data_IF_545356454795
#
_entry.id   IF_545356454795
#
_cell.length_a   1.000
_cell.length_b   1.000
_cell.length_c   1.000
_cell.angle_alpha   90.00
_cell.angle_beta   90.00
_cell.angle_gamma   90.00
#
_symmetry.space_group_name_H-M   'P 1'
#
loop_
_entity.id
_entity.type
_entity.pdbx_description
1 polymer ?
2 non-polymer ?
3 water ?
#
# COMPACT_ATOMS: atom_id res chain seq x y z
N UNK A 9 42.17 7.16 2.10
CA UNK A 9 42.28 7.47 0.68
C UNK A 9 41.54 6.44 -0.16
N UNK A 10 42.26 5.88 -1.14
CA UNK A 10 41.83 4.76 -1.98
C UNK A 10 40.38 4.28 -1.87
N UNK A 11 40.15 3.27 -1.03
CA UNK A 11 38.85 2.60 -0.99
C UNK A 11 37.72 3.51 -0.53
N UNK A 12 37.99 4.40 0.42
CA UNK A 12 36.95 5.30 0.88
C UNK A 12 36.61 6.34 -0.19
N UNK A 13 37.63 6.99 -0.75
CA UNK A 13 37.39 7.96 -1.79
C UNK A 13 36.66 7.29 -2.96
N UNK A 14 37.12 6.09 -3.31
CA UNK A 14 36.52 5.37 -4.43
C UNK A 14 35.07 4.99 -4.13
N UNK A 15 34.80 4.64 -2.88
CA UNK A 15 33.46 4.31 -2.44
C UNK A 15 32.49 5.45 -2.68
N UNK A 16 32.88 6.67 -2.33
CA UNK A 16 32.03 7.82 -2.56
C UNK A 16 31.77 8.06 -4.04
N UNK A 17 32.77 7.83 -4.88
CA UNK A 17 32.57 7.93 -6.32
C UNK A 17 31.63 6.84 -6.82
N UNK A 18 31.82 5.62 -6.33
CA UNK A 18 30.98 4.51 -6.76
C UNK A 18 29.50 4.71 -6.39
N UNK A 19 29.23 5.35 -5.25
CA UNK A 19 27.85 5.71 -4.88
C UNK A 19 27.18 6.50 -5.99
N UNK A 20 27.93 7.42 -6.58
CA UNK A 20 27.38 8.29 -7.61
C UNK A 20 27.39 7.58 -8.97
N UNK A 21 28.48 6.90 -9.27
CA UNK A 21 28.64 6.30 -10.60
C UNK A 21 27.49 5.37 -10.97
N UNK A 22 27.02 4.60 -9.99
CA UNK A 22 25.99 3.60 -10.22
C UNK A 22 24.61 4.10 -9.75
N UNK A 23 24.52 5.40 -9.48
CA UNK A 23 23.25 5.96 -9.01
C UNK A 23 22.26 6.20 -10.14
N UNK A 24 20.99 6.36 -9.78
CA UNK A 24 19.95 6.75 -10.72
C UNK A 24 19.00 7.71 -10.01
N UNK A 25 18.27 8.49 -10.78
CA UNK A 25 17.40 9.50 -10.22
C UNK A 25 16.22 9.73 -11.16
N UNK A 26 15.08 10.08 -10.57
CA UNK A 26 13.90 10.36 -11.35
C UNK A 26 13.11 11.51 -10.76
N UNK A 27 12.31 12.15 -11.60
CA UNK A 27 11.41 13.20 -11.13
C UNK A 27 10.00 12.87 -11.56
N UNK A 28 9.08 12.87 -10.60
CA UNK A 28 7.68 12.65 -10.91
C UNK A 28 6.85 13.91 -10.64
N UNK A 29 5.98 14.24 -11.58
CA UNK A 29 5.03 15.34 -11.39
C UNK A 29 3.65 14.74 -11.22
N UNK A 30 2.90 15.22 -10.24
CA UNK A 30 1.55 14.75 -10.01
C UNK A 30 0.61 15.91 -9.83
N UNK A 31 -0.49 15.89 -10.56
CA UNK A 31 -1.52 16.89 -10.39
C UNK A 31 -2.76 16.13 -9.97
N UNK A 32 -3.30 16.49 -8.81
CA UNK A 32 -4.31 15.68 -8.16
C UNK A 32 -5.55 16.51 -7.85
N UNK A 33 -6.69 16.06 -8.34
CA UNK A 33 -7.96 16.69 -8.00
C UNK A 33 -8.85 15.69 -7.30
N UNK A 34 -9.50 16.14 -6.23
CA UNK A 34 -10.27 15.26 -5.38
C UNK A 34 -11.59 15.96 -5.04
N UNK A 35 -12.70 15.24 -5.20
CA UNK A 35 -13.99 15.78 -4.79
C UNK A 35 -14.78 14.74 -4.02
N UNK A 36 -15.31 15.14 -2.87
CA UNK A 36 -16.23 14.30 -2.11
C UNK A 36 -17.56 14.98 -1.95
N UNK A 37 -18.62 14.30 -2.38
CA UNK A 37 -19.97 14.81 -2.27
C UNK A 37 -20.76 13.90 -1.34
N UNK A 38 -21.21 14.44 -0.21
CA UNK A 38 -22.02 13.65 0.72
C UNK A 38 -23.49 13.82 0.43
N UNK A 39 -24.22 12.70 0.37
CA UNK A 39 -25.64 12.73 0.06
C UNK A 39 -26.44 13.45 1.16
N UNK A 48 -13.42 19.14 -1.75
CA UNK A 48 -12.87 19.71 -2.98
C UNK A 48 -11.43 20.17 -2.76
N UNK A 49 -10.49 19.51 -3.43
CA UNK A 49 -9.09 19.88 -3.31
C UNK A 49 -8.35 19.66 -4.63
N UNK A 50 -7.52 20.63 -5.00
CA UNK A 50 -6.68 20.53 -6.19
C UNK A 50 -5.26 20.84 -5.75
N UNK A 51 -4.31 20.00 -6.15
CA UNK A 51 -2.94 20.21 -5.72
C UNK A 51 -1.92 19.71 -6.72
N UNK A 52 -0.73 20.28 -6.67
CA UNK A 52 0.38 19.89 -7.52
C UNK A 52 1.54 19.37 -6.67
N UNK A 53 2.12 18.25 -7.11
CA UNK A 53 3.20 17.64 -6.36
C UNK A 53 4.42 17.34 -7.22
N UNK A 54 5.57 17.28 -6.56
CA UNK A 54 6.83 16.92 -7.20
C UNK A 54 7.50 15.90 -6.32
N UNK A 55 8.02 14.85 -6.94
CA UNK A 55 8.69 13.79 -6.22
C UNK A 55 10.04 13.52 -6.87
N UNK A 56 11.11 13.82 -6.15
CA UNK A 56 12.46 13.58 -6.66
C UNK A 56 13.01 12.37 -5.92
N UNK A 57 13.38 11.33 -6.68
CA UNK A 57 13.90 10.11 -6.12
C UNK A 57 15.36 9.90 -6.53
N UNK A 58 16.25 9.74 -5.56
CA UNK A 58 17.64 9.39 -5.86
C UNK A 58 17.97 8.07 -5.19
N UNK A 59 18.55 7.15 -5.96
CA UNK A 59 19.02 5.89 -5.41
C UNK A 59 20.50 5.73 -5.73
N UNK A 60 21.35 5.73 -4.71
CA UNK A 60 22.78 5.61 -4.97
C UNK A 60 23.15 4.20 -5.35
N UNK A 61 24.35 4.07 -5.89
CA UNK A 61 24.97 2.76 -6.02
C UNK A 61 25.51 2.36 -4.66
N UNK A 62 26.26 1.27 -4.63
CA UNK A 62 26.86 0.78 -3.39
C UNK A 62 28.37 0.83 -3.48
N UNK A 63 29.02 1.13 -2.37
CA UNK A 63 30.47 1.01 -2.30
C UNK A 63 30.88 -0.46 -2.46
N UNK A 64 32.00 -0.69 -3.13
CA UNK A 64 32.50 -2.05 -3.37
C UNK A 64 32.88 -2.72 -2.07
N UNK A 65 32.75 -4.04 -2.03
CA UNK A 65 33.14 -4.80 -0.86
C UNK A 65 32.11 -5.82 -0.43
N UNK A 66 32.51 -6.69 0.49
CA UNK A 66 31.61 -7.71 1.03
C UNK A 66 30.35 -7.04 1.56
N UNK A 67 30.53 -5.97 2.32
CA UNK A 67 29.40 -5.15 2.73
C UNK A 67 29.47 -3.84 1.95
N UNK A 68 28.40 -3.55 1.22
CA UNK A 68 28.30 -2.33 0.45
C UNK A 68 27.42 -1.31 1.13
N UNK A 69 27.77 -0.05 1.02
CA UNK A 69 26.99 1.02 1.64
C UNK A 69 26.48 2.00 0.60
N UNK A 70 25.33 2.60 0.88
CA UNK A 70 24.77 3.58 -0.01
C UNK A 70 23.82 4.52 0.71
N UNK A 71 23.22 5.43 -0.05
CA UNK A 71 22.23 6.34 0.49
C UNK A 71 21.19 6.66 -0.57
N UNK A 72 19.93 6.64 -0.18
CA UNK A 72 18.85 7.08 -1.06
C UNK A 72 18.27 8.37 -0.51
N UNK A 73 17.61 9.15 -1.37
CA UNK A 73 16.95 10.37 -0.92
C UNK A 73 15.61 10.51 -1.63
N UNK A 74 14.60 11.00 -0.91
CA UNK A 74 13.34 11.34 -1.54
C UNK A 74 13.01 12.79 -1.21
N UNK A 75 12.75 13.59 -2.23
CA UNK A 75 12.34 14.96 -2.06
C UNK A 75 10.90 15.10 -2.47
N UNK A 76 10.08 15.63 -1.57
CA UNK A 76 8.65 15.78 -1.79
C UNK A 76 8.29 17.26 -1.68
N UNK A 77 7.45 17.72 -2.60
CA UNK A 77 6.98 19.10 -2.55
C UNK A 77 5.56 19.11 -3.05
N UNK A 78 4.67 19.70 -2.28
CA UNK A 78 3.29 19.82 -2.68
C UNK A 78 2.74 21.18 -2.36
N UNK A 79 1.81 21.64 -3.17
CA UNK A 79 1.07 22.84 -2.83
C UNK A 79 -0.33 22.80 -3.39
N UNK A 80 -1.26 23.37 -2.64
CA UNK A 80 -2.65 23.44 -3.06
C UNK A 80 -2.83 24.49 -4.14
N UNK A 81 -3.77 24.21 -5.04
CA UNK A 81 -4.10 25.10 -6.14
C UNK A 81 -5.52 25.56 -5.89
N UNK A 82 -5.90 26.73 -6.42
CA UNK A 82 -7.27 27.18 -6.24
C UNK A 82 -8.16 26.65 -7.37
N UNK A 83 -9.14 25.83 -6.99
CA UNK A 83 -10.06 25.24 -7.96
C UNK A 83 -10.42 23.81 -7.56
N UNK A 103 -0.96 20.24 4.86
CA UNK A 103 -2.12 19.65 4.18
C UNK A 103 -1.90 19.65 2.67
N UNK A 104 -0.89 18.89 2.24
CA UNK A 104 -0.39 18.88 0.87
C UNK A 104 0.25 20.21 0.46
N UNK A 105 0.62 20.99 1.47
CA UNK A 105 1.35 22.23 1.27
C UNK A 105 2.63 22.19 2.10
N UNK A 106 3.62 21.47 1.60
CA UNK A 106 4.83 21.25 2.34
C UNK A 106 5.95 20.78 1.45
N UNK A 107 7.14 20.78 2.04
CA UNK A 107 8.31 20.23 1.38
C UNK A 107 9.00 19.35 2.40
N UNK A 108 9.52 18.22 1.94
CA UNK A 108 10.26 17.33 2.83
C UNK A 108 11.34 16.59 2.07
N UNK A 109 12.51 16.51 2.70
CA UNK A 109 13.60 15.70 2.18
C UNK A 109 13.87 14.58 3.18
N UNK A 110 13.87 13.34 2.70
CA UNK A 110 14.11 12.21 3.57
C UNK A 110 15.27 11.36 3.06
N UNK A 111 16.20 11.07 3.97
CA UNK A 111 17.36 10.26 3.63
C UNK A 111 17.18 8.82 4.10
N UNK A 112 17.79 7.90 3.37
CA UNK A 112 17.79 6.50 3.77
C UNK A 112 19.18 5.91 3.60
N UNK A 113 19.84 5.61 4.70
CA UNK A 113 21.12 4.92 4.64
C UNK A 113 20.83 3.48 4.28
N UNK A 114 21.72 2.86 3.52
CA UNK A 114 21.55 1.47 3.17
C UNK A 114 22.84 0.67 3.20
N UNK A 115 22.70 -0.63 3.44
CA UNK A 115 23.84 -1.55 3.43
C UNK A 115 23.41 -2.87 2.81
N UNK A 116 24.27 -3.46 1.98
CA UNK A 116 23.97 -4.75 1.38
C UNK A 116 25.09 -5.75 1.68
N UNK A 117 24.70 -7.00 1.88
CA UNK A 117 25.68 -8.09 1.90
C UNK A 117 25.01 -9.27 1.22
N UNK A 118 25.77 -9.98 0.39
CA UNK A 118 25.23 -11.10 -0.37
C UNK A 118 23.91 -10.71 -1.02
N UNK A 119 22.82 -11.37 -0.63
CA UNK A 119 21.50 -11.09 -1.16
C UNK A 119 20.56 -10.50 -0.11
N UNK A 120 21.12 -9.67 0.76
CA UNK A 120 20.36 -9.06 1.83
C UNK A 120 20.58 -7.54 1.83
N UNK A 121 19.57 -6.81 2.28
CA UNK A 121 19.59 -5.36 2.20
C UNK A 121 18.95 -4.74 3.43
N UNK A 122 19.66 -3.81 4.04
CA UNK A 122 19.17 -3.06 5.19
C UNK A 122 19.00 -1.59 4.79
N UNK A 123 17.85 -1.03 5.14
CA UNK A 123 17.56 0.39 4.92
C UNK A 123 17.21 1.03 6.26
N UNK A 124 17.78 2.19 6.52
CA UNK A 124 17.54 2.93 7.75
C UNK A 124 17.23 4.39 7.44
N UNK A 125 16.08 4.86 7.91
CA UNK A 125 15.67 6.25 7.70
C UNK A 125 14.26 6.30 7.14
N UNK A 126 14.08 7.02 6.03
CA UNK A 126 12.78 7.08 5.38
C UNK A 126 12.47 5.76 4.68
N UNK A 127 11.30 5.21 4.95
CA UNK A 127 10.89 3.93 4.38
C UNK A 127 9.53 4.00 3.72
N UNK A 128 9.35 3.20 2.67
CA UNK A 128 8.07 3.09 1.99
C UNK A 128 8.04 1.71 1.36
N UNK A 129 7.18 0.84 1.89
CA UNK A 129 7.16 -0.54 1.45
C UNK A 129 5.79 -1.14 1.75
N UNK A 130 5.56 -2.34 1.21
CA UNK A 130 4.32 -3.06 1.38
C UNK A 130 4.60 -4.40 2.04
N UNK A 131 3.78 -4.76 3.02
CA UNK A 131 3.87 -6.06 3.67
C UNK A 131 2.52 -6.35 4.31
N UNK A 132 2.24 -7.61 4.63
CA UNK A 132 0.92 -7.91 5.18
C UNK A 132 0.57 -7.07 6.41
N UNK A 133 1.51 -6.88 7.33
CA UNK A 133 1.18 -6.22 8.60
C UNK A 133 1.38 -4.71 8.58
N UNK A 134 2.04 -4.20 7.55
CA UNK A 134 2.20 -2.75 7.42
C UNK A 134 2.53 -2.39 5.99
N UNK A 135 1.72 -1.50 5.41
CA UNK A 135 1.92 -1.05 4.03
C UNK A 135 1.76 0.45 3.94
N UNK A 136 2.78 1.13 3.42
CA UNK A 136 2.72 2.57 3.23
C UNK A 136 1.78 2.92 2.09
N UNK A 137 0.97 3.95 2.29
CA UNK A 137 0.02 4.39 1.28
C UNK A 137 0.63 5.33 0.25
N UNK A 138 0.18 5.20 -1.00
CA UNK A 138 0.47 6.23 -1.99
C UNK A 138 -0.68 6.41 -2.97
N UNK A 139 -1.87 6.70 -2.45
CA UNK A 139 -3.01 6.97 -3.32
C UNK A 139 -3.48 8.41 -3.31
N UNK A 140 -2.66 9.30 -2.74
CA UNK A 140 -2.97 10.72 -2.79
C UNK A 140 -1.89 11.48 -3.56
N UNK A 141 -1.58 12.69 -3.14
CA UNK A 141 -0.61 13.51 -3.85
C UNK A 141 0.83 13.05 -3.62
N UNK A 142 1.17 12.85 -2.35
CA UNK A 142 2.52 12.50 -1.95
C UNK A 142 2.48 11.28 -1.04
N UNK A 143 3.52 10.44 -1.08
CA UNK A 143 3.45 9.17 -0.36
C UNK A 143 3.52 9.30 1.17
N UNK A 144 2.88 8.37 1.86
CA UNK A 144 3.17 8.13 3.27
C UNK A 144 4.62 7.61 3.40
N UNK A 145 5.31 8.02 4.46
CA UNK A 145 6.64 7.47 4.78
C UNK A 145 6.64 6.99 6.22
N UNK A 146 7.42 5.95 6.49
CA UNK A 146 7.70 5.58 7.87
C UNK A 146 9.15 5.92 8.18
N UNK A 147 9.44 6.19 9.44
CA UNK A 147 10.80 6.29 9.91
C UNK A 147 11.17 4.98 10.58
N UNK A 148 12.29 4.38 10.19
CA UNK A 148 12.70 3.17 10.87
C UNK A 148 13.79 2.41 10.15
N UNK A 149 13.88 1.12 10.46
CA UNK A 149 14.85 0.23 9.83
C UNK A 149 14.11 -0.96 9.24
N UNK A 150 14.48 -1.33 8.03
CA UNK A 150 13.85 -2.42 7.29
C UNK A 150 14.92 -3.34 6.74
N UNK A 151 14.82 -4.62 7.07
CA UNK A 151 15.78 -5.62 6.64
C UNK A 151 15.10 -6.61 5.71
N UNK A 152 15.74 -6.92 4.59
CA UNK A 152 15.21 -7.85 3.60
C UNK A 152 16.29 -8.87 3.29
N UNK A 153 16.04 -10.14 3.62
CA UNK A 153 17.03 -11.20 3.51
C UNK A 153 16.56 -12.25 2.50
N UNK A 154 17.29 -12.40 1.40
CA UNK A 154 16.94 -13.37 0.37
C UNK A 154 18.10 -14.32 0.08
N UNK A 155 18.51 -15.03 1.11
CA UNK A 155 19.68 -15.90 1.02
C UNK A 155 19.30 -17.37 0.79
N UNK A 156 18.08 -17.73 1.13
CA UNK A 156 17.61 -19.11 1.03
C UNK A 156 16.67 -19.22 -0.16
N UNK A 157 16.86 -20.27 -0.97
CA UNK A 157 16.08 -20.44 -2.19
C UNK A 157 14.58 -20.41 -1.94
N UNK A 158 13.89 -19.51 -2.63
CA UNK A 158 12.44 -19.41 -2.53
C UNK A 158 11.93 -18.76 -1.25
N UNK A 159 12.84 -18.27 -0.41
CA UNK A 159 12.46 -17.70 0.88
C UNK A 159 12.88 -16.26 1.02
N UNK A 160 11.91 -15.39 1.30
CA UNK A 160 12.16 -14.01 1.63
C UNK A 160 11.85 -13.79 3.09
N UNK A 161 12.82 -13.29 3.85
CA UNK A 161 12.60 -12.93 5.24
C UNK A 161 12.69 -11.43 5.36
N UNK A 162 11.73 -10.82 6.03
CA UNK A 162 11.74 -9.38 6.24
C UNK A 162 11.48 -9.05 7.68
N UNK A 163 12.00 -7.92 8.12
CA UNK A 163 11.68 -7.43 9.44
C UNK A 163 11.86 -5.94 9.48
N UNK A 164 11.14 -5.27 10.38
CA UNK A 164 11.28 -3.83 10.52
C UNK A 164 11.04 -3.39 11.93
N UNK A 165 11.70 -2.30 12.29
CA UNK A 165 11.38 -1.52 13.48
C UNK A 165 11.08 -0.11 13.01
N UNK A 166 9.83 0.33 13.21
CA UNK A 166 9.40 1.65 12.79
C UNK A 166 9.07 2.47 14.01
N UNK A 167 9.39 3.76 14.00
CA UNK A 167 9.00 4.58 15.14
C UNK A 167 8.24 5.86 14.82
N UNK A 168 8.01 6.12 13.53
CA UNK A 168 7.22 7.28 13.13
C UNK A 168 6.44 7.00 11.87
N UNK A 169 5.35 7.76 11.71
CA UNK A 169 4.48 7.75 10.54
C UNK A 169 4.43 9.18 10.00
N UNK A 170 4.80 9.38 8.74
CA UNK A 170 4.51 10.65 8.08
C UNK A 170 3.32 10.45 7.17
N UNK A 171 2.17 10.95 7.58
CA UNK A 171 0.96 10.76 6.77
C UNK A 171 1.19 11.33 5.37
N UNK A 172 0.48 10.77 4.40
CA UNK A 172 0.62 11.23 3.03
C UNK A 172 0.46 12.76 2.89
N UNK A 173 -0.43 13.34 3.69
CA UNK A 173 -0.77 14.76 3.55
C UNK A 173 0.07 15.71 4.41
N UNK A 174 1.00 15.19 5.20
CA UNK A 174 1.81 16.08 6.03
C UNK A 174 3.31 15.90 5.88
N UNK A 175 4.07 16.86 6.40
CA UNK A 175 5.53 16.84 6.31
C UNK A 175 6.19 16.22 7.53
N UNK A 176 5.51 16.26 8.68
CA UNK A 176 6.14 15.87 9.93
C UNK A 176 5.91 14.41 10.28
N UNK A 177 6.97 13.74 10.72
CA UNK A 177 6.83 12.42 11.33
C UNK A 177 6.08 12.58 12.65
N UNK A 178 5.15 11.67 12.91
CA UNK A 178 4.43 11.64 14.17
C UNK A 178 4.35 10.22 14.70
N UNK A 179 3.92 10.07 15.94
CA UNK A 179 3.75 8.72 16.47
C UNK A 179 2.52 8.04 15.86
N UNK A 180 2.40 6.74 16.11
CA UNK A 180 1.35 5.94 15.51
C UNK A 180 0.07 5.89 16.32
N UNK A 181 -1.01 5.59 15.62
CA UNK A 181 -2.26 5.15 16.24
C UNK A 181 -2.85 4.05 15.37
N UNK A 182 -3.88 3.40 15.87
CA UNK A 182 -4.54 2.33 15.10
C UNK A 182 -5.85 2.82 14.50
N UNK A 183 -6.09 2.43 13.26
CA UNK A 183 -7.34 2.77 12.57
C UNK A 183 -8.57 2.32 13.39
N UNK A 184 -9.51 3.25 13.55
CA UNK A 184 -10.73 3.10 14.40
C UNK A 184 -10.46 2.99 15.89
N UNK A 185 -9.53 2.12 16.26
CA UNK A 185 -9.31 1.75 17.66
C UNK A 185 -8.59 2.83 18.45
N UNK A 186 -7.78 3.64 17.77
CA UNK A 186 -7.07 4.71 18.43
C UNK A 186 -5.80 4.26 19.10
N UNK A 187 -5.51 4.83 20.26
CA UNK A 187 -4.29 4.53 20.98
C UNK A 187 -3.11 5.37 20.51
N UNK A 188 -2.00 5.25 21.22
CA UNK A 188 -0.77 5.94 20.87
C UNK A 188 0.41 4.98 20.99
N UNK A 189 1.29 4.95 19.99
CA UNK A 189 2.40 4.01 19.99
C UNK A 189 3.61 4.63 19.32
N UNK A 190 4.80 4.38 19.88
CA UNK A 190 6.01 4.85 19.21
C UNK A 190 6.86 3.72 18.65
N UNK A 191 6.24 2.55 18.45
CA UNK A 191 6.99 1.44 17.90
C UNK A 191 6.13 0.43 17.18
N UNK A 192 6.46 0.16 15.93
CA UNK A 192 5.92 -0.97 15.21
C UNK A 192 7.04 -1.90 14.83
N UNK A 193 6.93 -3.16 15.26
CA UNK A 193 7.94 -4.15 14.97
C UNK A 193 7.28 -5.34 14.29
N UNK A 194 7.92 -5.89 13.27
CA UNK A 194 7.42 -7.14 12.68
C UNK A 194 8.57 -7.93 12.09
N UNK A 195 8.33 -9.23 11.94
CA UNK A 195 9.18 -10.07 11.12
C UNK A 195 8.27 -11.03 10.39
N UNK A 196 8.69 -11.48 9.23
CA UNK A 196 7.86 -12.37 8.46
C UNK A 196 8.63 -13.08 7.36
N UNK A 197 8.08 -14.20 6.93
CA UNK A 197 8.65 -14.97 5.85
C UNK A 197 7.65 -15.24 4.76
N UNK A 198 8.11 -15.22 3.52
CA UNK A 198 7.30 -15.62 2.37
C UNK A 198 8.09 -16.72 1.69
N UNK A 199 7.51 -17.92 1.67
CA UNK A 199 8.23 -19.11 1.25
C UNK A 199 7.56 -19.80 0.07
N UNK A 200 8.29 -19.92 -1.03
CA UNK A 200 7.79 -20.66 -2.19
C UNK A 200 7.94 -22.15 -1.95
N UNK A 201 6.85 -22.79 -1.49
CA UNK A 201 6.83 -24.23 -1.24
C UNK A 201 7.03 -24.99 -2.53
N UNK A 202 6.44 -24.46 -3.60
CA UNK A 202 6.62 -24.97 -4.95
C UNK A 202 6.65 -23.73 -5.84
N UNK A 203 6.96 -23.92 -7.12
CA UNK A 203 6.96 -22.74 -8.01
C UNK A 203 5.60 -22.03 -8.09
N UNK A 204 4.52 -22.73 -7.78
CA UNK A 204 3.18 -22.14 -7.87
C UNK A 204 2.57 -21.71 -6.53
N UNK A 205 3.11 -22.23 -5.43
CA UNK A 205 2.48 -22.07 -4.12
C UNK A 205 3.41 -21.39 -3.12
N UNK A 206 2.96 -20.28 -2.57
CA UNK A 206 3.75 -19.49 -1.62
C UNK A 206 3.01 -19.31 -0.30
N UNK A 207 3.67 -19.68 0.78
CA UNK A 207 3.11 -19.59 2.12
C UNK A 207 3.77 -18.44 2.86
N UNK A 208 2.98 -17.66 3.59
CA UNK A 208 3.52 -16.50 4.30
C UNK A 208 3.07 -16.50 5.74
N UNK A 209 3.98 -16.10 6.62
CA UNK A 209 3.68 -15.95 8.04
C UNK A 209 4.40 -14.71 8.55
N UNK A 210 3.64 -13.74 9.06
CA UNK A 210 4.18 -12.47 9.55
C UNK A 210 3.64 -12.20 10.94
N UNK A 211 4.49 -11.73 11.83
CA UNK A 211 4.08 -11.46 13.21
C UNK A 211 4.56 -10.08 13.60
N UNK A 212 3.69 -9.30 14.23
CA UNK A 212 4.01 -7.91 14.48
C UNK A 212 3.33 -7.36 15.72
N UNK A 213 3.76 -6.17 16.10
CA UNK A 213 3.26 -5.51 17.30
C UNK A 213 3.30 -4.02 17.10
N UNK A 214 2.17 -3.36 17.30
CA UNK A 214 2.14 -1.92 17.45
C UNK A 214 2.16 -1.70 18.96
N UNK A 215 3.34 -1.40 19.50
CA UNK A 215 3.58 -1.42 20.94
C UNK A 215 2.58 -0.57 21.71
N UNK A 216 2.03 -1.17 22.76
CA UNK A 216 1.03 -0.53 23.64
C UNK A 216 -0.35 -0.40 23.01
N UNK A 217 -0.55 -1.00 21.84
CA UNK A 217 -1.88 -1.04 21.24
C UNK A 217 -2.29 -2.47 20.88
N UNK A 218 -1.62 -3.09 19.91
CA UNK A 218 -2.03 -4.42 19.51
C UNK A 218 -0.88 -5.33 19.05
N UNK A 219 -1.14 -6.63 19.08
CA UNK A 219 -0.27 -7.63 18.46
C UNK A 219 -1.09 -8.25 17.34
N UNK A 220 -0.45 -8.57 16.23
CA UNK A 220 -1.16 -9.18 15.11
C UNK A 220 -0.29 -10.18 14.38
N UNK A 221 -0.87 -11.30 14.01
CA UNK A 221 -0.17 -12.32 13.21
C UNK A 221 -1.00 -12.59 11.97
N UNK A 222 -0.32 -12.74 10.84
CA UNK A 222 -0.92 -12.98 9.53
C UNK A 222 -0.36 -14.26 8.93
N UNK A 223 -1.26 -15.12 8.44
CA UNK A 223 -0.84 -16.26 7.64
C UNK A 223 -1.50 -16.15 6.29
N UNK A 224 -0.78 -16.49 5.23
CA UNK A 224 -1.33 -16.41 3.90
C UNK A 224 -0.85 -17.56 3.02
N UNK A 225 -1.67 -17.91 2.04
CA UNK A 225 -1.30 -18.95 1.09
C UNK A 225 -1.75 -18.43 -0.25
N UNK A 226 -0.83 -18.36 -1.22
CA UNK A 226 -1.15 -17.85 -2.53
C UNK A 226 -0.72 -18.86 -3.58
N UNK A 227 -1.68 -19.31 -4.39
CA UNK A 227 -1.42 -20.26 -5.44
C UNK A 227 -1.64 -19.61 -6.78
N UNK A 228 -0.67 -19.76 -7.67
CA UNK A 228 -0.77 -19.17 -8.98
C UNK A 228 -0.76 -20.27 -10.03
N UNK A 229 -1.87 -20.39 -10.75
CA UNK A 229 -2.01 -21.41 -11.78
C UNK A 229 -1.98 -20.76 -13.15
N UNK A 230 -0.89 -20.98 -13.88
CA UNK A 230 -0.78 -20.47 -15.24
C UNK A 230 -1.19 -21.55 -16.21
N UNK A 231 -2.25 -21.29 -16.98
CA UNK A 231 -2.72 -22.25 -17.98
C UNK A 231 -2.15 -21.90 -19.35
N UNK A 232 -1.46 -20.76 -19.43
CA UNK A 232 -0.89 -20.31 -20.69
C UNK A 232 -1.93 -20.12 -21.77
N UNK A 235 -4.22 -17.09 -19.85
CA UNK A 235 -5.23 -17.72 -19.01
C UNK A 235 -4.62 -18.19 -17.68
N UNK A 236 -5.07 -17.61 -16.58
CA UNK A 236 -4.48 -17.92 -15.30
C UNK A 236 -5.45 -17.69 -14.15
N UNK A 237 -5.19 -18.38 -13.04
CA UNK A 237 -6.01 -18.22 -11.84
C UNK A 237 -5.09 -18.08 -10.64
N UNK A 238 -5.23 -16.97 -9.93
CA UNK A 238 -4.52 -16.75 -8.69
C UNK A 238 -5.52 -16.91 -7.55
N UNK A 239 -5.14 -17.72 -6.55
CA UNK A 239 -5.97 -17.92 -5.37
C UNK A 239 -5.21 -17.41 -4.17
N UNK A 240 -5.79 -16.46 -3.46
CA UNK A 240 -5.09 -15.70 -2.41
C UNK A 240 -5.92 -15.81 -1.12
N UNK A 241 -5.41 -16.58 -0.16
CA UNK A 241 -6.08 -16.83 1.11
C UNK A 241 -5.33 -16.12 2.24
N UNK A 242 -6.08 -15.46 3.12
CA UNK A 242 -5.48 -14.64 4.17
C UNK A 242 -6.17 -14.87 5.49
N UNK A 243 -5.41 -14.93 6.56
CA UNK A 243 -6.01 -14.99 7.89
C UNK A 243 -5.15 -14.25 8.88
N UNK A 244 -5.73 -13.29 9.61
CA UNK A 244 -4.97 -12.52 10.59
C UNK A 244 -5.74 -12.44 11.88
N UNK A 245 -5.03 -12.60 12.99
CA UNK A 245 -5.64 -12.46 14.32
C UNK A 245 -4.89 -11.40 15.10
N UNK A 246 -5.64 -10.58 15.83
CA UNK A 246 -5.04 -9.53 16.64
C UNK A 246 -5.60 -9.56 18.07
N UNK A 247 -4.76 -9.15 19.01
CA UNK A 247 -5.15 -8.98 20.40
C UNK A 247 -4.45 -7.73 20.94
N UNK A 248 -4.74 -7.37 22.18
CA UNK A 248 -4.16 -6.15 22.75
C UNK A 248 -2.68 -6.34 23.08
N UNK A 249 -1.95 -5.24 23.14
CA UNK A 249 -0.57 -5.25 23.62
C UNK A 249 -0.39 -4.32 24.81
N UNK A 250 0.49 -4.70 25.71
CA UNK A 250 0.80 -3.87 26.86
C UNK A 250 -0.44 -3.59 27.70
N UNK A 251 -0.65 -2.32 28.03
CA UNK A 251 -1.75 -1.96 28.91
C UNK A 251 -3.01 -1.56 28.16
N UNK A 252 -3.03 -1.75 26.85
CA UNK A 252 -4.19 -1.36 26.07
C UNK A 252 -5.40 -2.19 26.48
N UNK A 253 -6.57 -1.60 26.32
CA UNK A 253 -7.82 -2.30 26.63
C UNK A 253 -7.89 -3.59 25.81
N UNK A 254 -8.64 -4.57 26.30
CA UNK A 254 -8.73 -5.83 25.60
C UNK A 254 -9.23 -5.67 24.18
N UNK A 255 -8.58 -6.40 23.27
CA UNK A 255 -8.88 -6.34 21.85
C UNK A 255 -8.92 -7.76 21.32
N UNK A 256 -9.91 -8.05 20.46
CA UNK A 256 -9.98 -9.34 19.79
C UNK A 256 -10.49 -9.14 18.37
N UNK A 257 -9.66 -9.44 17.38
CA UNK A 257 -10.10 -9.37 15.99
C UNK A 257 -9.57 -10.54 15.20
N UNK A 258 -10.39 -11.06 14.30
CA UNK A 258 -9.93 -12.01 13.28
C UNK A 258 -10.43 -11.50 11.93
N UNK A 259 -9.63 -11.75 10.89
CA UNK A 259 -10.03 -11.37 9.54
C UNK A 259 -9.59 -12.45 8.57
N UNK A 260 -10.57 -13.05 7.91
CA UNK A 260 -10.34 -14.02 6.82
C UNK A 260 -10.63 -13.36 5.50
N UNK A 261 -9.77 -13.61 4.51
CA UNK A 261 -10.01 -13.13 3.16
C UNK A 261 -9.65 -14.19 2.14
N UNK A 262 -10.42 -14.21 1.05
CA UNK A 262 -10.08 -15.05 -0.09
C UNK A 262 -10.35 -14.25 -1.36
N UNK A 263 -9.36 -14.23 -2.26
CA UNK A 263 -9.50 -13.50 -3.51
C UNK A 263 -9.02 -14.40 -4.63
N UNK A 264 -9.93 -14.64 -5.57
CA UNK A 264 -9.63 -15.48 -6.72
C UNK A 264 -9.64 -14.58 -7.95
N UNK A 265 -8.49 -14.53 -8.63
CA UNK A 265 -8.28 -13.63 -9.75
C UNK A 265 -8.04 -14.42 -11.03
N UNK A 266 -8.99 -14.33 -11.95
CA UNK A 266 -8.95 -15.07 -13.20
C UNK A 266 -8.57 -14.14 -14.32
N UNK A 267 -7.54 -14.50 -15.08
CA UNK A 267 -7.19 -13.73 -16.26
C UNK A 267 -7.57 -14.54 -17.49
N UNK A 268 -8.26 -13.89 -18.41
CA UNK A 268 -8.67 -14.53 -19.65
C UNK A 268 -8.39 -13.57 -20.79
N UNK A 269 -7.20 -13.66 -21.36
CA UNK A 269 -6.80 -12.75 -22.41
C UNK A 269 -6.71 -11.34 -21.89
N UNK A 270 -7.44 -10.43 -22.54
CA UNK A 270 -7.41 -9.03 -22.15
C UNK A 270 -8.36 -8.76 -20.99
N UNK A 271 -9.17 -9.76 -20.65
CA UNK A 271 -10.14 -9.67 -19.56
C UNK A 271 -9.58 -10.21 -18.26
N UNK A 272 -10.03 -9.64 -17.16
CA UNK A 272 -9.71 -10.17 -15.84
C UNK A 272 -10.96 -10.07 -14.98
N UNK A 273 -11.25 -11.13 -14.24
CA UNK A 273 -12.38 -11.14 -13.31
C UNK A 273 -11.88 -11.64 -11.98
N UNK A 274 -12.25 -10.95 -10.91
CA UNK A 274 -11.85 -11.40 -9.58
C UNK A 274 -13.07 -11.48 -8.67
N UNK A 275 -13.06 -12.46 -7.79
CA UNK A 275 -14.12 -12.62 -6.81
C UNK A 275 -13.49 -12.73 -5.45
N UNK A 276 -14.00 -11.95 -4.50
CA UNK A 276 -13.43 -11.90 -3.17
C UNK A 276 -14.46 -12.15 -2.10
N UNK A 277 -14.00 -12.71 -0.99
CA UNK A 277 -14.85 -12.88 0.19
C UNK A 277 -14.04 -12.48 1.41
N UNK A 278 -14.68 -11.76 2.33
CA UNK A 278 -14.00 -11.31 3.53
C UNK A 278 -14.91 -11.44 4.73
N UNK A 279 -14.36 -11.93 5.84
CA UNK A 279 -15.13 -12.07 7.07
C UNK A 279 -14.34 -11.55 8.24
N UNK A 280 -14.87 -10.51 8.88
CA UNK A 280 -14.29 -9.95 10.08
C UNK A 280 -15.05 -10.51 11.28
N UNK A 281 -14.34 -10.88 12.34
CA UNK A 281 -15.02 -11.36 13.54
C UNK A 281 -14.26 -11.00 14.81
N UNK A 282 -14.92 -11.20 15.95
CA UNK A 282 -14.38 -10.74 17.22
C UNK A 282 -15.10 -9.48 17.67
N UNK A 283 -14.71 -8.96 18.82
CA UNK A 283 -15.34 -7.76 19.35
C UNK A 283 -14.89 -6.48 18.64
N UNK A 284 -13.78 -6.57 17.90
CA UNK A 284 -13.15 -5.38 17.35
C UNK A 284 -13.00 -5.45 15.85
N UNK A 285 -12.88 -4.28 15.20
CA UNK A 285 -12.67 -4.22 13.76
C UNK A 285 -11.20 -4.55 13.45
N UNK A 286 -10.87 -4.60 12.16
CA UNK A 286 -9.51 -5.00 11.77
C UNK A 286 -8.49 -3.91 12.10
N UNK A 287 -7.51 -4.24 12.94
CA UNK A 287 -6.55 -3.19 13.30
C UNK A 287 -5.43 -3.06 12.29
N UNK A 288 -5.00 -1.82 12.11
CA UNK A 288 -3.82 -1.50 11.30
C UNK A 288 -3.39 -0.10 11.66
N UNK A 289 -2.18 0.27 11.22
CA UNK A 289 -1.67 1.59 11.51
C UNK A 289 -2.51 2.66 10.79
N UNK A 290 -3.03 3.63 11.57
CA UNK A 290 -3.85 4.67 10.97
C UNK A 290 -3.06 5.43 9.91
N UNK A 291 -3.71 5.68 8.78
CA UNK A 291 -3.05 6.39 7.69
C UNK A 291 -2.44 5.46 6.67
N UNK A 292 -2.31 4.18 7.02
CA UNK A 292 -1.67 3.20 6.15
C UNK A 292 -2.70 2.25 5.52
N UNK A 293 -2.24 1.31 4.71
CA UNK A 293 -3.16 0.44 3.97
C UNK A 293 -3.31 -0.91 4.64
N UNK A 294 -4.54 -1.36 4.88
CA UNK A 294 -4.73 -2.69 5.48
C UNK A 294 -4.63 -3.77 4.42
N UNK A 295 -4.12 -4.94 4.79
CA UNK A 295 -3.94 -6.02 3.81
C UNK A 295 -5.18 -6.88 3.72
N UNK A 296 -6.28 -6.24 3.35
CA UNK A 296 -7.60 -6.88 3.26
C UNK A 296 -7.99 -7.04 1.80
N UNK A 297 -8.48 -8.21 1.44
CA UNK A 297 -8.83 -8.44 0.04
C UNK A 297 -9.91 -7.50 -0.48
N UNK A 298 -10.82 -7.06 0.41
CA UNK A 298 -11.89 -6.17 -0.02
C UNK A 298 -11.68 -4.70 0.35
N UNK A 299 -10.43 -4.33 0.62
CA UNK A 299 -10.05 -2.93 0.80
C UNK A 299 -9.93 -2.29 -0.58
N UNK A 300 -10.75 -1.29 -0.82
CA UNK A 300 -10.86 -0.67 -2.14
C UNK A 300 -10.71 0.86 -2.05
N UNK A 301 -11.38 1.63 -2.90
CA UNK A 301 -11.03 3.05 -3.01
C UNK A 301 -11.27 3.80 -1.72
N UNK A 302 -12.44 3.60 -1.13
CA UNK A 302 -12.78 4.31 0.10
C UNK A 302 -12.73 3.37 1.31
N UNK A 303 -13.54 2.31 1.27
CA UNK A 303 -13.70 1.47 2.44
C UNK A 303 -12.81 0.26 2.54
N UNK A 304 -12.61 -0.21 3.77
CA UNK A 304 -11.81 -1.40 4.01
C UNK A 304 -12.66 -2.65 4.26
N UNK A 305 -13.96 -2.46 4.45
CA UNK A 305 -14.88 -3.55 4.78
C UNK A 305 -14.36 -4.34 5.98
N UNK A 306 -13.75 -3.59 6.90
CA UNK A 306 -13.12 -4.16 8.08
C UNK A 306 -13.84 -3.83 9.37
N UNK A 307 -15.10 -3.44 9.25
CA UNK A 307 -15.92 -3.14 10.43
C UNK A 307 -16.21 -4.38 11.28
N UNK A 308 -16.58 -4.15 12.52
CA UNK A 308 -16.93 -5.23 13.43
C UNK A 308 -17.95 -6.19 12.80
N UNK A 309 -17.58 -7.48 12.77
CA UNK A 309 -18.45 -8.57 12.28
C UNK A 309 -18.74 -8.55 10.76
N UNK A 310 -18.08 -7.66 10.02
CA UNK A 310 -18.46 -7.46 8.62
C UNK A 310 -18.16 -8.66 7.72
N UNK A 311 -19.17 -9.09 6.97
CA UNK A 311 -19.02 -10.11 5.93
C UNK A 311 -19.21 -9.40 4.60
N UNK A 312 -18.31 -9.65 3.65
CA UNK A 312 -18.41 -8.92 2.40
C UNK A 312 -17.95 -9.76 1.22
N UNK A 313 -18.51 -9.46 0.04
CA UNK A 313 -18.06 -10.09 -1.18
C UNK A 313 -17.75 -9.03 -2.22
N UNK A 314 -16.85 -9.38 -3.14
CA UNK A 314 -16.37 -8.46 -4.16
C UNK A 314 -16.44 -9.12 -5.52
N UNK A 315 -16.86 -8.36 -6.54
CA UNK A 315 -16.64 -8.74 -7.92
C UNK A 315 -15.90 -7.59 -8.61
N UNK A 316 -14.87 -7.93 -9.37
CA UNK A 316 -14.03 -6.96 -10.03
C UNK A 316 -13.79 -7.36 -11.46
N UNK A 317 -13.87 -6.39 -12.37
CA UNK A 317 -13.59 -6.63 -13.78
C UNK A 317 -12.51 -5.66 -14.27
N UNK A 318 -11.54 -6.18 -15.01
CA UNK A 318 -10.55 -5.33 -15.68
C UNK A 318 -10.48 -5.66 -17.16
N UNK A 319 -10.22 -4.65 -17.98
CA UNK A 319 -9.93 -4.86 -19.38
C UNK A 319 -8.69 -4.06 -19.77
N UNK A 320 -7.75 -4.75 -20.38
CA UNK A 320 -6.54 -4.13 -20.91
C UNK A 320 -6.71 -3.97 -22.42
N UNK A 321 -6.70 -2.73 -22.86
CA UNK A 321 -6.99 -2.41 -24.25
C UNK A 321 -5.81 -2.63 -25.20
N UNK A 322 -4.71 -3.19 -24.69
CA UNK A 322 -3.54 -3.42 -25.53
C UNK A 322 -3.83 -4.30 -26.73
N UNK A 323 -4.53 -5.41 -26.49
CA UNK A 323 -4.78 -6.39 -27.55
C UNK A 323 -5.63 -5.79 -28.67
N UNK A 324 -6.52 -4.89 -28.27
CA UNK A 324 -7.42 -4.23 -29.20
C UNK A 324 -6.66 -3.26 -30.09
N UNK A 325 -5.58 -2.70 -29.57
CA UNK A 325 -4.81 -1.73 -30.32
C UNK A 325 -4.80 -0.35 -29.68
N UNK A 326 -5.15 -0.29 -28.39
CA UNK A 326 -5.14 0.95 -27.62
C UNK A 326 -4.28 0.79 -26.35
N UNK A 327 -2.97 0.59 -26.51
CA UNK A 327 -2.12 0.18 -25.38
C UNK A 327 -2.10 1.03 -24.08
N UNK A 328 -2.33 2.33 -24.13
CA UNK A 328 -2.25 3.11 -22.90
C UNK A 328 -3.51 3.08 -22.06
N UNK A 329 -4.57 2.48 -22.61
CA UNK A 329 -5.90 2.61 -22.04
C UNK A 329 -6.24 1.47 -21.08
N UNK A 330 -6.91 1.82 -19.98
CA UNK A 330 -7.25 0.83 -18.96
C UNK A 330 -8.66 1.10 -18.41
N UNK A 331 -9.36 0.03 -18.04
CA UNK A 331 -10.65 0.13 -17.41
C UNK A 331 -10.71 -0.89 -16.28
N UNK A 332 -11.21 -0.46 -15.13
CA UNK A 332 -11.52 -1.37 -14.04
C UNK A 332 -12.84 -0.96 -13.40
N UNK A 333 -13.68 -1.93 -13.05
CA UNK A 333 -14.82 -1.63 -12.20
C UNK A 333 -14.96 -2.73 -11.17
N UNK A 334 -15.35 -2.36 -9.96
CA UNK A 334 -15.51 -3.35 -8.91
C UNK A 334 -16.64 -2.94 -7.98
N UNK A 335 -17.19 -3.93 -7.30
CA UNK A 335 -18.31 -3.71 -6.41
C UNK A 335 -18.10 -4.60 -5.20
N UNK A 336 -18.27 -4.03 -4.01
CA UNK A 336 -18.16 -4.78 -2.77
C UNK A 336 -19.41 -4.53 -1.95
N UNK A 337 -20.00 -5.62 -1.45
CA UNK A 337 -21.21 -5.54 -0.63
C UNK A 337 -20.94 -6.17 0.73
N UNK A 338 -21.20 -5.41 1.78
CA UNK A 338 -20.97 -5.87 3.14
C UNK A 338 -22.26 -5.94 3.94
N UNK A 339 -22.34 -6.94 4.80
CA UNK A 339 -23.45 -7.03 5.76
C UNK A 339 -22.97 -7.62 7.08
N UNK A 340 -23.91 -7.90 7.98
CA UNK A 340 -23.61 -8.43 9.31
C UNK A 340 -22.86 -7.44 10.21
N UNK A 341 -22.76 -6.19 9.78
CA UNK A 341 -21.98 -5.23 10.55
C UNK A 341 -22.65 -4.92 11.89
N UNK A 342 -21.87 -4.93 12.96
CA UNK A 342 -22.41 -4.60 14.28
C UNK A 342 -22.90 -3.15 14.33
N UNK A 343 -24.15 -3.01 14.77
CA UNK A 343 -24.69 -1.71 15.10
C UNK A 343 -25.22 -1.88 16.51
N UNK A 344 -24.45 -1.43 17.49
CA UNK A 344 -24.79 -1.72 18.87
C UNK A 344 -24.85 -3.22 19.04
N UNK A 345 -25.93 -3.69 19.67
CA UNK A 345 -26.11 -5.10 19.95
C UNK A 345 -26.73 -5.86 18.76
N UNK A 346 -27.03 -5.15 17.68
CA UNK A 346 -27.56 -5.79 16.47
C UNK A 346 -26.45 -6.02 15.46
N UNK A 347 -26.76 -6.80 14.42
CA UNK A 347 -25.80 -7.04 13.34
C UNK A 347 -26.46 -6.80 11.99
N UNK A 348 -27.23 -5.72 11.91
CA UNK A 348 -27.98 -5.39 10.70
C UNK A 348 -27.35 -4.25 9.92
N UNK A 349 -26.08 -3.97 10.19
CA UNK A 349 -25.34 -2.99 9.42
C UNK A 349 -24.99 -3.51 8.04
N UNK A 350 -25.20 -2.66 7.03
CA UNK A 350 -24.92 -3.03 5.64
C UNK A 350 -24.37 -1.84 4.89
N UNK A 351 -23.49 -2.13 3.93
CA UNK A 351 -22.92 -1.09 3.10
C UNK A 351 -22.52 -1.67 1.76
N UNK A 352 -22.47 -0.83 0.75
CA UNK A 352 -21.86 -1.25 -0.50
C UNK A 352 -21.04 -0.14 -1.09
N UNK A 353 -20.07 -0.51 -1.91
CA UNK A 353 -19.23 0.47 -2.59
C UNK A 353 -18.95 0.01 -4.01
N UNK A 354 -19.08 0.94 -4.95
CA UNK A 354 -18.70 0.69 -6.33
C UNK A 354 -17.54 1.61 -6.69
N UNK A 355 -16.55 1.08 -7.41
CA UNK A 355 -15.45 1.89 -7.92
C UNK A 355 -15.31 1.68 -9.41
N UNK A 356 -14.97 2.73 -10.14
CA UNK A 356 -14.63 2.61 -11.56
C UNK A 356 -13.40 3.45 -11.85
N UNK A 357 -12.39 2.85 -12.47
CA UNK A 357 -11.17 3.55 -12.83
C UNK A 357 -11.02 3.54 -14.35
N UNK A 358 -10.82 4.71 -14.93
CA UNK A 358 -10.53 4.82 -16.36
C UNK A 358 -9.21 5.54 -16.48
N UNK A 359 -8.30 5.00 -17.27
CA UNK A 359 -7.00 5.64 -17.38
C UNK A 359 -6.39 5.58 -18.75
N UNK A 360 -5.54 6.55 -19.05
CA UNK A 360 -4.76 6.50 -20.28
C UNK A 360 -3.36 7.01 -20.04
N UNK A 361 -2.38 6.28 -20.57
CA UNK A 361 -1.00 6.69 -20.52
C UNK A 361 -0.51 6.89 -21.95
N UNK A 362 0.04 8.07 -22.23
CA UNK A 362 0.51 8.38 -23.58
C UNK A 362 1.67 7.48 -23.97
N UNK A 363 1.59 6.89 -25.16
CA UNK A 363 2.53 5.87 -25.60
C UNK A 363 3.70 6.43 -26.39
N UNK A 364 3.47 7.52 -27.12
CA UNK A 364 4.49 8.07 -28.01
C UNK A 364 4.42 9.59 -28.12
N UNK A 365 5.39 10.15 -28.83
CA UNK A 365 5.43 11.60 -29.02
C UNK A 365 6.07 12.30 -27.84
N UNK A 366 5.97 13.64 -27.81
CA UNK A 366 6.58 14.48 -26.78
C UNK A 366 6.03 14.18 -25.39
N UNK A 367 4.77 13.79 -25.30
CA UNK A 367 4.12 13.60 -24.02
C UNK A 367 4.12 12.15 -23.55
N UNK A 368 4.96 11.33 -24.17
CA UNK A 368 5.08 9.93 -23.79
C UNK A 368 5.29 9.79 -22.28
N UNK A 369 4.52 8.91 -21.66
CA UNK A 369 4.60 8.60 -20.23
C UNK A 369 3.67 9.47 -19.39
N UNK A 370 3.11 10.52 -20.00
CA UNK A 370 2.06 11.30 -19.37
C UNK A 370 0.82 10.43 -19.17
N UNK A 371 0.33 10.37 -17.93
CA UNK A 371 -0.82 9.53 -17.64
C UNK A 371 -1.95 10.29 -16.98
N UNK A 372 -3.17 9.89 -17.28
CA UNK A 372 -4.35 10.44 -16.61
C UNK A 372 -5.19 9.28 -16.09
N UNK A 373 -5.67 9.40 -14.87
CA UNK A 373 -6.52 8.39 -14.27
C UNK A 373 -7.69 9.06 -13.57
N UNK A 374 -8.89 8.58 -13.89
CA UNK A 374 -10.10 9.00 -13.21
C UNK A 374 -10.62 7.85 -12.36
N UNK A 375 -10.78 8.10 -11.06
CA UNK A 375 -11.28 7.09 -10.14
C UNK A 375 -12.57 7.58 -9.51
N UNK A 376 -13.66 6.86 -9.78
CA UNK A 376 -14.97 7.27 -9.30
C UNK A 376 -15.49 6.23 -8.33
N UNK A 377 -15.98 6.68 -7.17
CA UNK A 377 -16.51 5.76 -6.17
C UNK A 377 -17.83 6.25 -5.61
N UNK A 378 -18.68 5.29 -5.26
CA UNK A 378 -19.95 5.56 -4.61
C UNK A 378 -20.05 4.62 -3.42
N UNK A 379 -20.39 5.16 -2.25
CA UNK A 379 -20.59 4.34 -1.06
C UNK A 379 -21.97 4.61 -0.51
N UNK A 380 -22.72 3.55 -0.19
CA UNK A 380 -24.00 3.68 0.50
C UNK A 380 -23.99 2.76 1.71
N UNK A 381 -24.44 3.28 2.85
CA UNK A 381 -24.39 2.49 4.07
C UNK A 381 -25.48 2.92 5.04
N UNK A 382 -25.85 2.01 5.93
CA UNK A 382 -26.83 2.35 6.96
C UNK A 382 -26.16 2.61 8.30
N UNK A 383 -24.84 2.69 8.32
CA UNK A 383 -24.12 3.00 9.55
C UNK A 383 -23.04 4.07 9.39
N UNK A 384 -23.00 4.69 8.22
CA UNK A 384 -22.01 5.73 7.97
C UNK A 384 -22.52 6.67 6.88
N UNK A 385 -21.69 7.65 6.53
CA UNK A 385 -22.06 8.66 5.55
C UNK A 385 -22.09 8.12 4.12
N UNK A 386 -23.21 8.32 3.44
CA UNK A 386 -23.28 8.05 1.99
C UNK A 386 -22.43 9.09 1.29
N UNK A 387 -21.62 8.65 0.33
CA UNK A 387 -20.63 9.51 -0.29
C UNK A 387 -20.43 9.16 -1.76
N UNK A 388 -20.13 10.17 -2.56
CA UNK A 388 -19.62 9.94 -3.92
C UNK A 388 -18.30 10.68 -4.01
N UNK A 389 -17.31 10.03 -4.61
CA UNK A 389 -15.97 10.58 -4.66
C UNK A 389 -15.42 10.46 -6.08
N UNK A 390 -14.82 11.54 -6.56
CA UNK A 390 -14.11 11.49 -7.81
C UNK A 390 -12.67 11.93 -7.59
N UNK A 391 -11.73 11.19 -8.17
CA UNK A 391 -10.33 11.59 -8.19
C UNK A 391 -9.89 11.71 -9.64
N UNK A 392 -9.10 12.74 -9.92
CA UNK A 392 -8.50 12.87 -11.23
C UNK A 392 -7.02 13.08 -10.98
N UNK A 393 -6.20 12.17 -11.50
CA UNK A 393 -4.76 12.25 -11.27
C UNK A 393 -4.01 12.30 -12.59
N UNK A 394 -3.25 13.37 -12.77
CA UNK A 394 -2.34 13.48 -13.91
C UNK A 394 -0.93 13.22 -13.38
N UNK A 395 -0.17 12.37 -14.07
CA UNK A 395 1.16 12.00 -13.61
C UNK A 395 2.15 11.98 -14.77
N UNK A 396 3.38 12.38 -14.47
CA UNK A 396 4.43 12.32 -15.47
C UNK A 396 5.74 12.04 -14.77
N UNK A 397 6.45 11.02 -15.23
CA UNK A 397 7.73 10.67 -14.63
C UNK A 397 8.82 10.79 -15.67
N UNK A 398 9.93 11.36 -15.25
CA UNK A 398 11.08 11.56 -16.11
C UNK A 398 12.29 10.91 -15.45
N UNK A 399 12.96 10.02 -16.19
CA UNK A 399 14.23 9.48 -15.72
C UNK A 399 15.30 10.55 -15.91
N UNK A 400 16.00 10.91 -14.83
CA UNK A 400 17.01 11.95 -14.93
C UNK A 400 18.36 11.36 -15.31
N UNK A 401 18.69 10.23 -14.69
CA UNK A 401 19.86 9.44 -15.08
C UNK A 401 19.77 8.07 -14.41
#
# INVERSE_FOLDING_TARGET
GHHHHHHHENLYFQGLEDLVEDSHASLELRNFYFNRDFRQSGARDNADEWAQGFLLRLESGFSEGTVGFGVDAIGLLGFKLDSGSGSGGTGLLPADGSAGGSQDDYAKLGLTAKARVSNSLLKVGALHFKSPLVSANDTRLLPELFRGALLDVQEIDGLTLRGAHLDRNKLNSSSDYQVFSANRIGGRSDAFDFAGGDYRLTPALTASLHQGRLKDIYRQTFAGLVHTLDLGGQRSLKSDLRFARASEDGGFRELDNRAFGALFSLRLGAHAVAAGYQRISGDDPYPYIAGSDPYLVNFIQIGDFGNVDERSWQLRYDYDFGALGLPGLSFMSRYVSGDNVARGAANDGKEWERNTDLGYVVQSGPLKNLGVKWRNATVRSNFANDLDENRLILSYSLALW
#
